data_IF_068477505975
#
_entry.id   IF_068477505975
#
_cell.length_a   1.000
_cell.length_b   1.000
_cell.length_c   1.000
_cell.angle_alpha   90.00
_cell.angle_beta   90.00
_cell.angle_gamma   90.00
#
_symmetry.space_group_name_H-M   'P 1'
#
loop_
_entity.id
_entity.type
_entity.pdbx_description
1 polymer ?
#
# COMPACT_ATOMS: atom_id res chain seq x y z
N UNK A 1 26.75 37.72 -8.58
CA UNK A 1 27.16 36.55 -9.14
C UNK A 1 28.00 36.18 -7.59
N UNK A 2 27.53 34.88 -7.24
CA UNK A 2 28.77 33.46 -6.88
C UNK A 2 27.48 32.65 -7.04
N UNK A 3 28.41 31.36 -8.31
CA UNK A 3 27.63 30.44 -8.68
C UNK A 3 27.71 29.36 -7.32
N UNK A 4 27.08 28.93 -6.94
CA UNK A 4 27.18 27.99 -6.16
C UNK A 4 26.16 26.18 -6.63
N UNK A 5 27.47 25.59 -6.81
CA UNK A 5 27.56 24.62 -7.32
C UNK A 5 25.55 23.78 -6.58
N UNK A 6 24.28 23.27 -7.69
CA UNK A 6 23.64 22.59 -7.13
C UNK A 6 24.14 21.00 -7.51
N UNK A 7 23.98 20.59 -6.01
CA UNK A 7 25.12 18.73 -6.08
C UNK A 7 23.15 18.19 -5.69
N UNK A 8 23.08 16.99 -6.56
CA UNK A 8 22.41 16.18 -7.03
C UNK A 8 22.18 14.68 -6.61
N UNK A 9 21.47 14.52 -6.12
CA UNK A 9 19.90 13.27 -6.23
C UNK A 9 20.63 11.48 -5.65
N UNK A 10 19.41 11.28 -4.84
CA UNK A 10 19.41 9.62 -5.51
C UNK A 10 18.12 8.98 -4.78
N UNK A 11 17.58 8.40 -6.02
CA UNK A 11 16.31 7.32 -4.82
C UNK A 11 16.75 6.12 -6.10
N UNK A 12 17.60 5.01 -5.49
CA UNK A 12 17.75 3.78 -6.09
C UNK A 12 19.14 3.09 -5.10
N UNK A 13 19.39 2.50 -4.08
CA UNK A 13 20.11 2.40 -3.08
C UNK A 13 20.59 0.89 -3.78
N UNK A 14 19.69 0.28 -4.18
CA UNK A 14 19.67 -1.13 -4.74
C UNK A 14 19.82 -1.22 -6.04
N UNK A 15 19.09 -0.63 -6.89
CA UNK A 15 19.05 -0.59 -7.89
C UNK A 15 20.32 0.36 -8.73
N UNK A 16 20.43 1.03 -8.04
CA UNK A 16 21.41 2.06 -9.13
C UNK A 16 22.94 1.86 -8.69
N UNK A 17 23.27 1.03 -8.01
CA UNK A 17 24.65 0.31 -7.13
C UNK A 17 25.02 -0.86 -8.20
N UNK A 18 23.85 -1.49 -8.93
CA UNK A 18 23.91 -2.50 -9.90
C UNK A 18 24.46 -1.71 -11.68
N UNK A 19 24.26 -0.60 -11.81
CA UNK A 19 24.12 0.11 -12.92
C UNK A 19 25.92 0.68 -13.50
N UNK A 20 26.43 0.74 -12.14
CA UNK A 20 28.04 1.39 -11.80
C UNK A 20 28.95 0.17 -12.24
N UNK A 21 28.69 -0.93 -11.23
CA UNK A 21 29.74 -1.71 -11.46
C UNK A 21 29.99 -2.83 -12.79
N UNK A 22 28.82 -3.02 -13.44
CA UNK A 22 28.62 -3.14 -15.04
C UNK A 22 29.31 -2.90 -15.77
N UNK A 23 28.98 -1.93 -16.53
CA UNK A 23 29.93 -1.23 -17.24
C UNK A 23 31.31 -0.79 -17.00
N UNK A 24 31.77 -1.20 -15.85
CA UNK A 24 33.76 -1.21 -15.43
C UNK A 24 34.37 -2.41 -15.49
N UNK A 25 33.20 -3.67 -15.25
CA UNK A 25 33.51 -4.64 -14.81
C UNK A 25 33.26 -5.66 -16.71
N UNK A 26 34.12 -5.19 -17.43
CA UNK A 26 34.33 -6.66 -18.42
C UNK A 26 35.33 -7.60 -18.18
N UNK A 27 34.56 -8.30 -17.23
CA UNK A 27 34.51 -9.73 -17.11
C UNK A 27 34.01 -10.81 -17.20
N UNK A 28 33.93 -11.48 -18.34
CA UNK A 28 33.45 -13.10 -18.65
C UNK A 28 34.33 -13.95 -17.97
N UNK A 29 33.22 -14.55 -16.44
CA UNK A 29 33.72 -15.93 -16.38
C UNK A 29 33.51 -16.99 -16.99
N UNK A 30 34.34 -17.86 -17.56
CA UNK A 30 33.91 -19.25 -18.23
C UNK A 30 33.83 -20.56 -17.42
N UNK A 31 33.30 -21.48 -18.18
CA UNK A 31 32.55 -22.78 -16.89
C UNK A 31 33.63 -23.27 -16.07
N UNK A 32 33.30 -23.07 -14.52
CA UNK A 32 33.80 -23.62 -13.47
C UNK A 32 32.95 -25.44 -12.90
N UNK A 33 33.42 -26.31 -13.83
CA UNK A 33 32.60 -27.73 -13.11
C UNK A 33 33.42 -27.89 -11.27
N UNK A 34 31.61 -28.27 -10.53
CA UNK A 34 31.76 -28.20 -9.18
C UNK A 34 31.70 -29.59 -8.91
N UNK A 35 33.02 -30.02 -8.05
CA UNK A 35 32.79 -31.17 -7.48
C UNK A 35 32.15 -31.39 -6.15
N UNK A 36 31.43 -32.25 -5.56
CA UNK A 36 30.52 -32.71 -4.35
C UNK A 36 31.61 -32.73 -3.01
N UNK A 37 31.16 -31.95 -2.54
CA UNK A 37 31.53 -32.35 -0.99
C UNK A 37 30.53 -32.76 0.26
N UNK A 38 30.76 -33.95 1.15
CA UNK A 38 29.52 -34.51 1.35
C UNK A 38 29.78 -34.17 2.87
N UNK A 39 28.21 -33.83 3.71
CA UNK A 39 27.70 -33.61 4.49
C UNK A 39 27.90 -34.58 5.91
N UNK A 40 28.11 -33.50 7.17
CA UNK A 40 27.68 -33.88 8.29
C UNK A 40 27.31 -33.36 8.72
N UNK A 41 25.97 -34.11 9.57
CA UNK A 41 24.77 -33.33 10.00
C UNK A 41 25.34 -33.41 11.60
N UNK A 42 24.99 -32.38 12.55
CA UNK A 42 24.60 -32.43 13.54
C UNK A 42 22.89 -31.13 14.43
N UNK A 43 22.30 -31.97 15.33
CA UNK A 43 21.23 -31.53 15.47
C UNK A 43 21.06 -30.61 16.63
N UNK A 44 20.44 -29.47 16.53
CA UNK A 44 20.38 -28.88 17.92
C UNK A 44 18.46 -28.45 17.53
N UNK A 45 17.46 -28.10 18.62
CA UNK A 45 16.51 -28.22 18.36
C UNK A 45 16.25 -26.86 18.06
N UNK A 46 15.19 -27.70 17.00
CA UNK A 46 14.11 -26.03 16.37
C UNK A 46 13.12 -25.58 16.83
N UNK A 47 12.97 -24.54 16.86
CA UNK A 47 11.75 -23.36 17.09
C UNK A 47 10.84 -23.76 15.45
N UNK A 48 9.69 -23.69 15.54
CA UNK A 48 8.76 -24.04 14.07
C UNK A 48 9.57 -23.36 13.19
N UNK A 49 10.30 -24.09 12.03
CA UNK A 49 10.72 -23.52 10.83
C UNK A 49 9.27 -22.80 9.85
N UNK A 50 8.86 -21.72 10.13
CA UNK A 50 8.43 -21.17 8.90
C UNK A 50 9.74 -20.29 8.40
N UNK A 51 9.92 -21.10 7.07
CA UNK A 51 10.49 -20.33 6.24
C UNK A 51 11.97 -20.99 5.77
N UNK A 52 12.49 -22.16 6.08
CA UNK A 52 13.34 -22.59 5.79
C UNK A 52 13.53 -22.89 3.73
N UNK A 53 13.60 -22.07 3.33
CA UNK A 53 13.74 -22.47 1.83
C UNK A 53 14.98 -21.86 1.18
N UNK A 54 15.45 -22.01 -0.28
CA UNK A 54 16.50 -21.24 -0.79
C UNK A 54 16.97 -20.34 -0.58
N UNK A 55 15.88 -19.13 -0.99
CA UNK A 55 16.00 -17.49 -0.69
C UNK A 55 16.56 -17.02 0.95
N UNK A 56 15.81 -18.00 1.47
CA UNK A 56 16.11 -17.58 3.14
C UNK A 56 17.54 -17.46 3.18
N UNK A 57 18.14 -19.36 3.09
CA UNK A 57 19.47 -19.05 3.05
C UNK A 57 20.39 -18.16 2.58
N UNK A 58 19.97 -18.22 1.09
CA UNK A 58 20.88 -17.12 0.43
C UNK A 58 21.03 -15.73 0.67
N UNK A 59 19.74 -15.08 1.34
CA UNK A 59 19.43 -13.90 1.67
C UNK A 59 20.65 -13.61 3.22
N UNK A 60 20.78 -14.63 4.41
CA UNK A 60 21.76 -15.04 4.81
C UNK A 60 22.81 -14.78 4.31
N UNK A 61 23.66 -15.48 3.45
CA UNK A 61 24.81 -15.15 2.69
C UNK A 61 24.90 -13.45 2.36
N UNK A 62 23.95 -13.43 1.50
CA UNK A 62 23.48 -11.39 1.03
C UNK A 62 23.95 -10.64 2.15
N UNK A 63 23.35 -11.03 3.15
CA UNK A 63 23.51 -10.52 4.91
C UNK A 63 25.03 -10.32 4.92
N UNK A 64 26.10 -11.80 4.69
CA UNK A 64 26.92 -11.55 5.29
C UNK A 64 28.09 -10.67 4.42
N UNK A 65 27.49 -10.85 3.04
CA UNK A 65 28.38 -9.80 2.44
C UNK A 65 28.25 -8.07 2.02
N UNK A 66 26.78 -7.58 2.71
CA UNK A 66 26.44 -6.42 2.48
C UNK A 66 26.01 -5.72 3.79
N UNK A 67 26.02 -6.36 5.24
CA UNK A 67 25.50 -5.54 6.30
C UNK A 67 26.66 -4.92 6.61
N UNK A 68 27.78 -4.56 6.15
CA UNK A 68 28.83 -3.56 6.59
C UNK A 68 28.69 -2.31 5.43
N UNK A 69 28.22 -2.41 4.37
CA UNK A 69 27.95 -1.48 3.49
C UNK A 69 26.52 -0.91 4.12
N UNK A 70 25.38 -1.77 4.17
CA UNK A 70 24.38 -1.01 4.50
C UNK A 70 24.07 -0.11 6.06
N UNK A 71 25.12 -0.92 7.00
CA UNK A 71 25.73 0.52 8.18
C UNK A 71 26.22 1.38 7.64
N UNK A 72 26.80 1.43 6.46
CA UNK A 72 27.76 2.97 6.04
C UNK A 72 26.90 3.95 5.58
N UNK A 73 25.78 3.05 4.73
CA UNK A 73 24.74 4.35 4.21
C UNK A 73 24.06 5.03 5.02
N UNK A 74 24.43 6.47 5.19
CA UNK A 74 23.32 7.46 5.62
C UNK A 74 22.04 7.28 5.09
N UNK A 75 20.98 6.39 6.17
CA UNK A 75 19.79 6.42 5.22
C UNK A 75 18.69 7.74 5.46
N UNK A 76 19.22 8.11 6.75
CA UNK A 76 18.64 9.83 7.32
C UNK A 76 18.45 10.94 5.67
N UNK A 77 19.56 10.45 4.90
CA UNK A 77 19.99 11.39 4.27
C UNK A 77 18.19 12.10 2.97
N UNK A 78 17.91 12.89 3.10
CA UNK A 78 16.88 14.14 3.00
C UNK A 78 17.31 13.62 1.21
N UNK A 79 18.43 12.80 0.59
CA UNK A 79 18.21 13.06 -0.84
C UNK A 79 17.40 11.88 -1.56
N UNK A 80 17.38 10.79 -0.77
CA UNK A 80 16.20 9.91 -1.25
C UNK A 80 14.63 10.12 -0.99
N UNK A 81 14.52 11.11 -1.37
CA UNK A 81 13.15 12.27 -1.48
C UNK A 81 13.18 13.02 -3.01
N UNK A 82 14.99 12.97 -3.40
CA UNK A 82 14.73 13.45 -4.90
C UNK A 82 15.18 12.47 -6.00
N UNK A 83 14.43 12.69 -7.02
CA UNK A 83 14.59 12.37 -8.27
C UNK A 83 16.30 11.75 -8.57
N UNK A 84 16.31 10.53 -9.07
CA UNK A 84 17.69 9.87 -9.52
C UNK A 84 18.22 11.06 -10.56
N UNK A 85 18.08 11.96 -10.81
CA UNK A 85 18.61 12.83 -12.10
C UNK A 85 17.88 14.06 -12.01
N UNK A 86 17.73 14.66 -13.58
CA UNK A 86 17.02 15.66 -13.30
C UNK A 86 15.46 15.17 -13.64
N UNK A 87 15.00 15.86 -12.69
CA UNK A 87 13.21 15.25 -13.22
C UNK A 87 12.52 15.35 -14.18
N UNK A 88 11.92 14.09 -15.02
CA UNK A 88 11.51 14.15 -15.51
C UNK A 88 9.67 13.45 -15.98
N UNK A 89 8.79 13.99 -14.94
CA UNK A 89 7.77 13.13 -14.88
C UNK A 89 7.05 12.24 -14.89
N UNK A 90 6.89 12.65 -16.51
CA UNK A 90 6.33 11.26 -17.18
C UNK A 90 7.00 10.63 -17.62
N UNK A 91 8.34 10.03 -17.55
CA UNK A 91 9.35 9.00 -18.06
C UNK A 91 9.73 8.34 -16.67
N UNK A 92 10.08 9.02 -15.23
CA UNK A 92 9.62 8.84 -14.35
C UNK A 92 7.62 7.92 -13.43
N UNK A 93 7.26 8.10 -14.37
CA UNK A 93 5.54 7.74 -14.32
C UNK A 93 5.69 6.41 -15.16
N UNK A 94 6.34 6.34 -16.45
CA UNK A 94 6.29 5.47 -17.40
C UNK A 94 7.17 4.53 -16.35
N UNK A 95 8.02 4.86 -15.53
CA UNK A 95 8.71 3.60 -14.41
C UNK A 95 7.85 3.40 -13.28
N UNK A 96 6.88 3.83 -12.80
CA UNK A 96 6.15 3.78 -11.89
C UNK A 96 4.68 2.87 -12.26
N UNK A 97 4.66 3.07 -13.90
CA UNK A 97 3.95 1.86 -14.18
C UNK A 97 4.32 0.83 -14.35
N UNK A 98 5.48 0.30 -14.64
CA UNK A 98 6.32 -0.90 -14.67
C UNK A 98 6.22 -1.65 -13.29
N UNK A 99 6.47 -0.66 -11.90
CA UNK A 99 6.75 -0.92 -10.82
C UNK A 99 4.84 -1.28 -9.86
N UNK A 100 3.64 -0.94 -10.64
CA UNK A 100 2.52 -1.21 -10.60
C UNK A 100 2.65 -2.40 -11.18
N UNK A 101 2.73 -2.51 -12.25
CA UNK A 101 2.18 -3.37 -13.31
C UNK A 101 2.99 -4.93 -12.21
N UNK A 102 4.53 -4.73 -11.64
CA UNK A 102 4.75 -5.97 -11.34
C UNK A 102 4.12 -6.23 -9.92
N UNK A 103 3.92 -5.16 -9.35
CA UNK A 103 3.25 -5.52 -7.99
C UNK A 103 2.07 -6.30 -7.74
N UNK A 104 1.12 -5.86 -9.29
CA UNK A 104 -0.43 -6.54 -9.76
C UNK A 104 0.22 -7.69 -9.96
N UNK A 105 1.14 -8.04 -10.65
CA UNK A 105 1.70 -9.30 -10.36
C UNK A 105 1.93 -10.06 -9.75
N UNK A 106 2.98 -9.70 -8.46
CA UNK A 106 3.29 -11.02 -7.09
C UNK A 106 2.38 -11.17 -7.06
N UNK A 107 2.47 -12.50 -5.79
CA UNK A 107 2.05 -12.75 -5.16
C UNK A 107 1.51 -12.09 -3.74
N UNK A 108 0.42 -11.71 -3.46
CA UNK A 108 -0.28 -10.67 -2.30
C UNK A 108 0.02 -11.39 -1.33
N UNK A 109 0.25 -12.80 -0.82
CA UNK A 109 0.97 -13.09 0.41
C UNK A 109 2.19 -12.65 0.36
N UNK A 110 2.97 -12.71 -0.49
CA UNK A 110 4.38 -12.31 -0.23
C UNK A 110 4.75 -11.05 -0.47
N UNK A 111 3.63 -10.10 -0.74
CA UNK A 111 3.94 -8.85 -0.54
C UNK A 111 3.57 -8.11 0.65
N UNK A 112 2.20 -9.01 1.33
CA UNK A 112 2.24 -8.50 2.99
C UNK A 112 3.32 -8.95 4.17
N UNK A 113 4.10 -9.90 3.78
CA UNK A 113 4.71 -10.58 4.14
C UNK A 113 6.31 -9.76 4.29
N UNK A 114 6.21 -9.74 3.46
CA UNK A 114 8.00 -8.15 3.09
C UNK A 114 6.77 -6.79 3.76
N UNK A 115 5.62 -6.71 3.74
CA UNK A 115 4.88 -4.95 4.18
C UNK A 115 5.59 -5.47 5.96
N UNK A 116 4.96 -6.38 6.35
CA UNK A 116 5.50 -6.95 7.97
C UNK A 116 6.88 -7.21 8.00
N UNK A 117 8.08 -7.45 7.41
CA UNK A 117 9.50 -7.26 7.47
C UNK A 117 9.80 -5.96 7.69
N UNK A 118 9.26 -4.77 6.62
CA UNK A 118 9.53 -3.89 6.47
C UNK A 118 9.01 -2.93 7.60
N UNK A 119 7.98 -3.52 8.34
CA UNK A 119 7.25 -2.97 9.40
C UNK A 119 8.33 -3.28 10.73
N UNK A 120 8.90 -4.45 10.85
CA UNK A 120 9.77 -5.42 12.31
C UNK A 120 10.89 -4.54 11.68
N UNK A 121 11.54 -4.44 10.65
CA UNK A 121 12.67 -3.54 10.21
C UNK A 121 12.74 -2.18 11.23
N UNK A 122 12.16 -1.56 10.49
CA UNK A 122 11.96 -0.47 11.55
C UNK A 122 11.51 0.04 13.17
N UNK A 123 11.45 -1.34 13.61
CA UNK A 123 11.30 -1.29 14.88
C UNK A 123 12.55 -1.50 15.49
N UNK A 124 13.39 -2.33 14.69
CA UNK A 124 15.37 -2.18 14.89
C UNK A 124 16.17 -1.33 14.73
N UNK A 125 15.85 0.02 14.44
CA UNK A 125 16.37 0.82 13.54
C UNK A 125 17.10 1.54 14.96
N UNK A 126 18.80 1.43 14.67
CA UNK A 126 19.57 2.19 15.58
C UNK A 126 20.87 2.79 14.96
N UNK A 127 21.83 3.54 15.80
CA UNK A 127 22.63 4.27 15.29
C UNK A 127 22.62 5.36 14.72
N UNK A 128 23.47 6.71 14.28
CA UNK A 128 23.33 7.87 13.85
C UNK A 128 22.52 7.63 12.07
N UNK A 129 23.11 6.50 11.31
CA UNK A 129 22.76 6.32 9.94
C UNK A 129 21.69 5.80 9.85
N UNK A 130 20.78 5.32 11.16
CA UNK A 130 19.32 5.14 10.92
C UNK A 130 19.30 3.56 10.07
N UNK A 131 20.20 2.98 10.36
CA UNK A 131 20.00 1.22 9.86
C UNK A 131 19.31 0.48 10.72
N UNK A 132 18.59 -0.80 10.30
CA UNK A 132 17.57 -1.93 10.70
C UNK A 132 18.75 -2.88 11.27
N UNK A 133 18.30 -3.80 12.24
CA UNK A 133 19.38 -4.98 12.84
C UNK A 133 19.87 -5.64 11.83
N UNK A 134 20.78 -7.06 11.70
CA UNK A 134 21.34 -7.76 10.91
C UNK A 134 20.39 -8.27 10.69
N UNK A 135 19.61 -9.18 11.32
CA UNK A 135 18.35 -10.34 11.68
C UNK A 135 17.51 -10.01 10.64
N UNK A 136 17.09 -8.09 10.37
CA UNK A 136 15.96 -7.21 10.36
C UNK A 136 16.46 -7.30 8.49
N UNK A 137 17.69 -6.87 8.57
CA UNK A 137 18.22 -6.77 7.35
C UNK A 137 18.14 -8.32 6.46
N UNK A 138 18.33 -9.31 6.75
CA UNK A 138 18.60 -10.15 5.77
C UNK A 138 16.89 -11.17 6.06
N UNK A 139 15.66 -11.25 6.86
CA UNK A 139 14.30 -10.69 6.95
C UNK A 139 13.64 -10.21 5.23
N UNK A 140 14.18 -8.69 5.43
CA UNK A 140 13.71 -7.80 4.26
C UNK A 140 14.23 -8.66 3.19
N UNK A 141 15.49 -8.66 3.10
CA UNK A 141 15.88 -9.16 1.75
C UNK A 141 15.70 -10.70 1.16
N UNK A 142 15.22 -11.41 2.29
CA UNK A 142 14.71 -12.71 1.90
C UNK A 142 12.97 -12.75 1.49
N UNK A 143 12.26 -11.75 2.27
CA UNK A 143 11.10 -10.79 1.80
C UNK A 143 10.79 -10.89 0.23
N UNK A 144 12.04 -9.96 -0.18
CA UNK A 144 12.10 -8.99 -1.74
C UNK A 144 12.38 -9.98 -2.37
N UNK A 145 13.33 -10.97 -1.90
CA UNK A 145 13.80 -12.24 -3.29
C UNK A 145 12.82 -13.51 -3.14
N UNK A 146 11.49 -14.06 -2.57
CA UNK A 146 10.62 -14.02 -2.69
C UNK A 146 9.04 -13.50 -3.55
N UNK A 147 9.29 -12.10 -3.35
CA UNK A 147 8.32 -11.18 -4.20
C UNK A 147 8.67 -11.26 -5.51
N UNK A 148 10.50 -11.12 -6.05
CA UNK A 148 10.87 -11.20 -7.26
C UNK A 148 10.86 -12.49 -8.09
N UNK A 149 11.08 -13.77 -6.94
CA UNK A 149 10.57 -15.13 -7.97
C UNK A 149 9.17 -14.83 -7.95
N UNK A 150 7.93 -14.54 -7.37
CA UNK A 150 7.12 -14.63 -7.48
C UNK A 150 6.16 -14.09 -8.97
N UNK A 151 6.91 -12.92 -9.65
CA UNK A 151 6.75 -12.58 -10.98
C UNK A 151 7.72 -12.79 -12.67
N UNK A 152 7.40 -13.23 -13.43
CA UNK A 152 8.25 -13.20 -14.42
C UNK A 152 9.49 -12.59 -14.28
N UNK A 153 10.26 -12.61 -14.90
CA UNK A 153 11.52 -12.21 -15.44
C UNK A 153 11.46 -10.72 -16.22
N UNK A 154 10.35 -10.72 -17.23
CA UNK A 154 10.19 -9.94 -17.87
C UNK A 154 9.56 -8.80 -17.32
N UNK A 155 8.99 -8.73 -16.51
CA UNK A 155 8.71 -7.93 -15.62
C UNK A 155 9.34 -6.78 -14.62
N UNK A 156 10.45 -8.14 -14.24
CA UNK A 156 11.58 -7.30 -13.38
C UNK A 156 12.28 -6.58 -14.09
N UNK A 157 13.21 -6.87 -15.28
CA UNK A 157 13.61 -6.27 -16.40
C UNK A 157 12.90 -5.13 -16.63
N UNK A 158 11.70 -5.07 -16.97
CA UNK A 158 11.16 -3.67 -17.45
C UNK A 158 11.08 -2.65 -16.18
N UNK A 159 11.06 -2.59 -15.18
CA UNK A 159 11.22 -2.18 -14.11
C UNK A 159 12.45 -1.55 -14.09
N UNK A 160 13.75 -2.18 -14.52
CA UNK A 160 15.10 -2.16 -14.34
C UNK A 160 15.71 -0.69 -15.71
N UNK A 161 15.07 -1.60 -16.54
CA UNK A 161 15.40 -0.67 -17.58
C UNK A 161 15.11 0.68 -17.39
N UNK A 162 13.51 0.92 -17.21
CA UNK A 162 12.58 2.30 -16.57
C UNK A 162 13.00 2.87 -15.48
N UNK A 163 13.50 2.32 -14.91
CA UNK A 163 14.33 3.13 -13.89
C UNK A 163 15.70 3.58 -14.46
N UNK A 164 16.31 2.78 -14.88
CA UNK A 164 17.78 3.19 -15.83
C UNK A 164 17.58 4.17 -16.71
N UNK A 165 16.59 4.55 -17.63
CA UNK A 165 16.08 5.56 -18.40
C UNK A 165 16.32 6.96 -17.92
N UNK A 166 15.73 7.12 -16.59
CA UNK A 166 15.67 7.98 -15.87
C UNK A 166 16.84 8.24 -14.53
N UNK A 167 17.70 7.59 -14.74
CA UNK A 167 18.81 7.40 -13.39
C UNK A 167 19.97 8.13 -14.31
N UNK A 168 20.57 9.26 -13.92
CA UNK A 168 21.88 9.98 -13.94
C UNK A 168 22.99 9.21 -13.59
N UNK A 169 23.88 8.44 -15.42
CA UNK A 169 24.81 7.46 -14.78
C UNK A 169 25.49 8.38 -14.05
N UNK A 170 25.87 9.57 -13.21
CA UNK A 170 26.53 9.81 -12.54
C UNK A 170 26.16 9.10 -10.87
N UNK A 171 24.80 8.88 -10.71
CA UNK A 171 24.47 8.44 -9.42
C UNK A 171 25.14 7.50 -8.55
N UNK A 172 25.53 6.03 -9.42
CA UNK A 172 26.08 5.14 -8.91
C UNK A 172 27.64 5.68 -8.34
N UNK A 173 28.31 6.30 -9.21
CA UNK A 173 29.66 6.82 -8.50
C UNK A 173 29.60 7.35 -7.12
N UNK A 174 28.23 9.00 -7.67
CA UNK A 174 28.03 9.63 -6.30
C UNK A 174 27.96 8.79 -5.11
N UNK A 175 26.75 8.32 -4.89
CA UNK A 175 26.18 7.06 -4.24
C UNK A 175 27.18 5.87 -3.56
N UNK A 176 28.08 5.39 -4.04
CA UNK A 176 29.59 4.48 -3.59
C UNK A 176 30.52 5.06 -3.40
N UNK A 177 30.79 7.14 -3.46
CA UNK A 177 31.93 7.82 -2.51
C UNK A 177 31.34 7.92 -1.49
N UNK A 178 30.41 7.70 -1.09
CA UNK A 178 29.79 8.34 0.42
C UNK A 178 29.99 7.03 1.73
N UNK A 179 30.87 5.80 1.06
CA UNK A 179 30.88 4.71 1.82
C UNK A 179 31.92 4.18 1.67
N UNK A 180 32.72 2.84 2.45
CA UNK A 180 33.86 2.65 1.66
C UNK A 180 33.46 1.12 0.19
N UNK A 181 34.03 1.61 -0.52
CA UNK A 181 34.18 1.25 -1.60
C UNK A 181 34.42 -0.09 -1.92
N UNK A 182 34.71 -0.78 -1.11
CA UNK A 182 35.28 -2.38 -1.05
C UNK A 182 34.28 -3.41 -0.53
N UNK A 183 33.13 -2.45 0.25
CA UNK A 183 32.34 -2.83 1.32
C UNK A 183 30.87 -2.71 0.29
N UNK A 184 30.77 -2.03 -0.37
CA UNK A 184 29.99 -1.91 -1.73
C UNK A 184 30.43 -2.85 -2.74
N UNK A 185 31.95 -3.21 -3.20
CA UNK A 185 31.84 -4.03 -4.31
C UNK A 185 31.67 -5.07 -3.59
N UNK A 186 31.69 -5.77 -2.38
CA UNK A 186 31.20 -6.60 -1.77
C UNK A 186 29.84 -7.45 -2.00
N UNK A 187 29.11 -6.08 -1.59
CA UNK A 187 27.81 -6.02 -1.30
C UNK A 187 27.11 -6.52 -2.91
N UNK A 188 27.79 -5.62 -3.79
CA UNK A 188 27.10 -5.98 -4.59
C UNK A 188 27.70 -7.54 -5.67
N UNK A 189 28.58 -7.87 -5.10
CA UNK A 189 28.58 -9.66 -5.43
C UNK A 189 27.83 -10.42 -5.05
N UNK A 190 27.93 -10.76 -3.74
CA UNK A 190 27.22 -11.05 -2.89
C UNK A 190 25.17 -10.68 -3.22
N UNK A 191 25.01 -9.79 -3.95
CA UNK A 191 24.00 -9.64 -4.73
C UNK A 191 23.65 -10.34 -6.31
N UNK A 192 24.76 -10.62 -6.47
CA UNK A 192 24.94 -11.30 -8.18
C UNK A 192 24.76 -12.86 -7.59
N UNK A 193 25.50 -13.27 -6.46
CA UNK A 193 25.07 -14.60 -5.92
C UNK A 193 23.42 -15.22 -5.68
N UNK A 194 22.89 -13.80 -4.86
CA UNK A 194 21.41 -14.09 -4.25
C UNK A 194 20.43 -14.03 -5.49
N UNK A 195 20.67 -13.18 -6.92
CA UNK A 195 19.92 -13.23 -7.85
C UNK A 195 20.03 -14.61 -8.58
N UNK A 196 21.18 -15.29 -8.87
CA UNK A 196 21.04 -16.68 -9.13
C UNK A 196 19.89 -17.71 -8.51
N UNK A 197 20.01 -17.39 -7.28
CA UNK A 197 18.84 -18.63 -6.09
C UNK A 197 17.85 -17.80 -6.78
N UNK A 198 17.09 -16.06 -6.65
CA UNK A 198 16.03 -16.08 -6.58
C UNK A 198 15.63 -15.93 -8.23
N UNK A 199 16.19 -16.12 -9.09
CA UNK A 199 16.28 -16.59 -10.86
C UNK A 199 15.39 -18.31 -10.71
N UNK A 200 16.39 -19.28 -10.24
CA UNK A 200 16.16 -20.33 -10.26
C UNK A 200 14.64 -20.80 -9.49
N UNK A 201 14.60 -19.80 -8.61
CA UNK A 201 12.99 -19.94 -7.85
C UNK A 201 11.78 -18.85 -8.41
N UNK A 202 12.14 -18.32 -9.86
CA UNK A 202 11.26 -17.78 -10.34
C UNK A 202 9.81 -18.45 -10.96
N UNK A 203 9.07 -17.85 -11.40
CA UNK A 203 7.74 -18.49 -12.05
C UNK A 203 8.16 -17.73 -13.37
N UNK A 204 7.53 -18.78 -14.05
CA UNK A 204 7.62 -18.32 -16.00
C UNK A 204 6.68 -17.39 -16.28
N UNK A 205 5.16 -17.72 -15.74
CA UNK A 205 4.24 -16.52 -16.20
C UNK A 205 3.47 -15.90 -15.28
N UNK A 206 2.64 -15.00 -15.58
CA UNK A 206 2.16 -14.21 -14.32
C UNK A 206 1.03 -14.53 -13.71
N UNK A 207 0.26 -13.92 -12.49
CA UNK A 207 -0.86 -14.02 -11.94
C UNK A 207 -2.19 -13.64 -12.77
N UNK A 208 -3.44 -14.48 -12.65
CA UNK A 208 -4.28 -14.15 -13.12
C UNK A 208 -4.94 -12.71 -12.22
N UNK A 209 -5.49 -11.70 -13.32
CA UNK A 209 -5.96 -10.39 -12.91
C UNK A 209 -6.87 -10.63 -11.45
N UNK A 210 -7.32 -9.25 -10.99
CA UNK A 210 -7.99 -9.52 -9.83
C UNK A 210 -9.16 -9.81 -9.93
N UNK A 211 -10.11 -10.02 -8.70
CA UNK A 211 -11.57 -10.17 -9.24
C UNK A 211 -12.38 -8.95 -8.73
N UNK A 212 -12.80 -8.37 -9.91
CA UNK A 212 -13.61 -7.07 -8.83
C UNK A 212 -14.90 -7.02 -8.97
N UNK A 213 -15.32 -5.99 -7.75
CA UNK A 213 -17.25 -6.44 -7.47
C UNK A 213 -17.38 -5.38 -8.75
N UNK A 214 -18.51 -5.54 -9.16
CA UNK A 214 -19.73 -4.98 -9.63
C UNK A 214 -20.58 -4.30 -9.27
N UNK A 215 -21.08 -3.08 -9.63
CA UNK A 215 -22.70 -2.38 -9.14
C UNK A 215 -22.69 -2.45 -7.77
N UNK A 216 -21.91 -2.66 -6.67
CA UNK A 216 -21.60 -2.23 -5.07
C UNK A 216 -21.97 -0.73 -5.19
N UNK A 217 -22.36 -0.61 -3.44
CA UNK A 217 -23.01 0.89 -3.06
C UNK A 217 -21.33 1.19 -3.13
N UNK A 218 -20.26 1.18 -3.02
CA UNK A 218 -18.87 1.31 -3.03
C UNK A 218 -18.90 2.10 -4.74
N UNK A 219 -18.86 1.10 -5.39
CA UNK A 219 -18.64 1.89 -6.41
C UNK A 219 -19.73 3.15 -7.23
N UNK A 220 -21.04 2.77 -6.64
CA UNK A 220 -21.95 4.03 -7.43
C UNK A 220 -21.09 5.35 -6.84
N UNK A 221 -21.18 5.38 -4.98
CA UNK A 221 -20.34 6.35 -4.35
C UNK A 221 -19.29 6.69 -5.38
N UNK A 222 -18.24 6.20 -5.26
CA UNK A 222 -17.01 6.53 -6.21
C UNK A 222 -17.60 7.21 -7.46
N UNK A 223 -18.60 6.49 -8.06
CA UNK A 223 -18.79 8.00 -9.50
C UNK A 223 -19.05 8.88 -9.04
N UNK A 224 -20.33 9.26 -8.38
CA UNK A 224 -20.68 10.59 -7.80
C UNK A 224 -19.90 11.46 -7.14
N UNK A 225 -18.44 10.99 -6.64
CA UNK A 225 -17.30 11.02 -5.93
C UNK A 225 -16.26 11.98 -7.22
N UNK A 226 -15.88 10.93 -8.37
CA UNK A 226 -15.30 11.30 -9.31
C UNK A 226 -15.93 12.24 -10.20
N UNK A 227 -17.41 12.52 -10.46
CA UNK A 227 -18.03 13.54 -10.78
C UNK A 227 -17.39 14.84 -10.40
N UNK A 228 -17.94 15.10 -9.26
CA UNK A 228 -17.63 16.10 -8.34
C UNK A 228 -16.42 16.44 -8.04
N UNK A 229 -15.48 16.11 -8.01
CA UNK A 229 -13.79 16.05 -8.08
C UNK A 229 -12.79 15.31 -8.97
N UNK A 230 -13.36 15.30 -10.33
CA UNK A 230 -12.83 15.42 -11.71
C UNK A 230 -12.77 17.09 -12.27
N UNK A 231 -13.41 18.21 -11.47
CA UNK A 231 -12.89 19.32 -12.43
C UNK A 231 -11.50 19.96 -11.39
N UNK A 232 -11.43 19.32 -10.33
CA UNK A 232 -10.43 19.28 -9.12
C UNK A 232 -9.13 18.83 -9.22
N UNK A 233 -9.29 17.69 -9.94
CA UNK A 233 -8.23 16.87 -10.20
C UNK A 233 -7.25 17.60 -11.77
N UNK A 234 -8.13 18.04 -12.19
CA UNK A 234 -7.42 18.78 -14.06
C UNK A 234 -6.31 20.25 -13.45
N UNK A 235 -7.09 20.67 -12.50
CA UNK A 235 -6.36 21.72 -12.39
C UNK A 235 -5.29 21.56 -11.14
N UNK A 236 -5.06 20.11 -10.54
CA UNK A 236 -3.67 20.09 -10.43
C UNK A 236 -2.46 20.04 -11.31
N UNK A 237 -1.49 20.53 -11.00
CA UNK A 237 0.04 20.78 -11.85
C UNK A 237 0.61 19.17 -11.53
N UNK A 238 0.33 18.05 -12.17
CA UNK A 238 0.44 16.34 -11.41
C UNK A 238 2.17 16.51 -12.06
N UNK A 239 2.74 17.39 -13.24
CA UNK A 239 4.02 17.34 -13.28
C UNK A 239 5.47 18.11 -12.34
N UNK A 240 4.77 19.16 -11.76
CA UNK A 240 4.81 19.81 -10.41
C UNK A 240 6.79 18.45 -9.85
N UNK A 241 8.00 19.59 -9.24
CA UNK A 241 8.25 18.97 -8.46
C UNK A 241 8.26 19.40 -6.84
N UNK A 242 7.09 19.90 -6.83
CA UNK A 242 6.41 20.74 -5.30
C UNK A 242 6.27 19.28 -4.29
N UNK A 243 5.84 18.54 -5.23
CA UNK A 243 5.85 17.09 -4.22
C UNK A 243 6.83 16.30 -3.81
N UNK A 244 7.96 16.46 -4.46
CA UNK A 244 9.60 16.34 -3.66
C UNK A 244 10.35 16.97 -2.65
N UNK A 245 9.31 18.20 -2.26
CA UNK A 245 9.87 19.23 -1.34
C UNK A 245 9.75 18.35 -0.19
N UNK A 246 10.71 18.77 0.62
CA UNK A 246 10.53 17.84 2.78
C UNK A 246 9.43 18.51 3.00
N UNK A 247 9.04 17.67 4.11
CA UNK A 247 7.98 18.34 4.58
C UNK A 247 8.81 19.72 5.76
N UNK A 248 7.87 20.43 5.71
CA UNK A 248 8.88 21.66 7.35
C UNK A 248 9.13 21.09 8.13
N UNK A 249 10.38 21.23 8.87
CA UNK A 249 10.75 20.70 9.79
C UNK A 249 10.51 19.41 10.78
N UNK A 250 10.56 18.39 9.92
CA UNK A 250 10.63 17.18 9.86
C UNK A 250 11.40 16.30 9.53
N UNK A 251 12.20 15.21 10.31
CA UNK A 251 12.84 14.87 10.16
C UNK A 251 13.14 13.25 9.45
N UNK A 252 14.19 12.31 8.86
CA UNK A 252 13.59 11.01 8.34
C UNK A 252 13.24 10.48 8.64
N UNK A 253 13.52 10.09 10.41
CA UNK A 253 12.89 9.66 11.23
C UNK A 253 11.66 9.65 11.73
N UNK A 254 11.10 10.81 11.82
CA UNK A 254 9.69 11.33 12.07
C UNK A 254 8.81 10.94 11.12
N UNK A 255 9.52 11.42 9.74
CA UNK A 255 8.84 10.74 8.44
C UNK A 255 8.39 9.23 8.87
N UNK A 256 9.35 8.67 8.90
CA UNK A 256 9.33 6.82 8.73
C UNK A 256 8.51 6.18 10.08
N UNK A 257 8.07 7.06 10.70
CA UNK A 257 6.88 6.75 11.60
C UNK A 257 5.46 6.86 11.15
N UNK A 258 5.19 7.33 10.65
CA UNK A 258 4.15 8.00 9.83
C UNK A 258 3.51 7.23 8.91
N UNK A 259 5.07 6.82 7.88
CA UNK A 259 5.10 5.77 6.73
C UNK A 259 4.56 4.49 7.42
N UNK A 260 5.41 4.07 8.64
CA UNK A 260 5.19 2.65 9.04
C UNK A 260 3.49 2.41 9.07
N UNK A 261 3.08 3.85 9.58
CA UNK A 261 1.65 2.92 9.84
C UNK A 261 0.95 2.75 8.66
N UNK A 262 1.26 3.23 7.05
CA UNK A 262 0.98 3.13 6.06
C UNK A 262 1.72 1.84 5.58
N UNK A 263 2.41 1.23 6.06
CA UNK A 263 2.48 -0.39 5.67
C UNK A 263 2.21 -1.16 6.98
N UNK A 264 2.04 -0.96 7.89
CA UNK A 264 1.10 -1.64 8.73
C UNK A 264 -0.41 -1.70 7.86
N UNK A 265 -0.96 -0.84 7.56
CA UNK A 265 -2.25 -0.82 6.95
C UNK A 265 -2.28 -1.38 6.02
N UNK A 266 -1.12 -1.36 4.64
CA UNK A 266 -0.96 -2.10 3.70
C UNK A 266 -0.58 -3.76 4.17
N UNK A 267 0.05 -3.63 4.83
CA UNK A 267 -0.45 -5.45 5.37
C UNK A 267 -1.50 -6.28 5.73
N UNK A 268 -2.50 -5.27 5.91
CA UNK A 268 -3.76 -5.96 6.27
C UNK A 268 -4.78 -5.63 5.43
N UNK A 269 -4.56 -4.94 4.39
CA UNK A 269 -5.44 -4.87 3.13
C UNK A 269 -5.63 -5.96 2.61
N UNK A 270 -6.81 -6.47 1.90
CA UNK A 270 -7.16 -7.45 1.10
C UNK A 270 -6.30 -7.89 -0.39
N UNK A 271 -5.71 -8.72 0.10
CA UNK A 271 -4.47 -8.79 -1.16
C UNK A 271 -5.20 -8.69 -2.48
N UNK A 272 -6.30 -9.34 -3.12
CA UNK A 272 -7.03 -9.39 -4.30
C UNK A 272 -7.55 -7.44 -4.71
N UNK A 273 -7.78 -7.11 -3.41
CA UNK A 273 -8.43 -5.17 -3.54
C UNK A 273 -7.02 -4.34 -3.36
N UNK A 274 -6.28 -5.15 -3.07
CA UNK A 274 -4.50 -4.20 -3.46
C UNK A 274 -4.36 -4.52 -4.50
N UNK A 275 -4.55 -5.82 -5.60
CA UNK A 275 -4.05 -6.01 -6.56
C UNK A 275 -5.10 -5.71 -7.48
N UNK A 276 -6.20 -5.57 -7.50
CA UNK A 276 -7.12 -4.31 -8.04
C UNK A 276 -7.29 -2.93 -8.48
N UNK A 277 -6.65 -2.46 -7.19
CA UNK A 277 -6.47 -0.73 -7.11
C UNK A 277 -5.22 -0.72 -8.13
N UNK A 278 -4.26 -1.82 -7.65
CA UNK A 278 -2.62 -1.71 -8.97
C UNK A 278 -3.38 -1.86 -10.49
N UNK A 279 -3.99 -2.64 -10.46
CA UNK A 279 -4.34 -2.79 -12.22
C UNK A 279 -4.98 -1.56 -12.35
N UNK A 280 -6.08 -0.68 -11.65
CA UNK A 280 -6.72 0.00 -12.00
C UNK A 280 -5.98 1.63 -12.20
N UNK A 281 -4.69 1.19 -11.60
CA UNK A 281 -4.07 2.91 -11.82
C UNK A 281 -3.05 2.00 -12.91
N UNK A 282 -3.02 1.10 -13.23
CA UNK A 282 -1.80 0.82 -14.23
C UNK A 282 -2.80 1.45 -15.68
N UNK A 283 -4.14 1.04 -15.87
CA UNK A 283 -4.93 1.45 -16.69
C UNK A 283 -5.62 2.80 -17.13
N UNK A 284 -5.50 3.54 -15.75
CA UNK A 284 -5.39 5.00 -15.38
C UNK A 284 -4.37 5.76 -15.86
N UNK A 285 -3.24 5.43 -15.84
CA UNK A 285 -1.72 5.84 -16.74
C UNK A 285 -1.83 5.97 -18.03
N UNK A 286 -2.62 4.79 -18.21
CA UNK A 286 -2.77 4.63 -20.03
C UNK A 286 -3.59 5.38 -20.84
N UNK A 287 -3.94 6.20 -19.99
CA UNK A 287 -4.96 7.65 -20.41
C UNK A 287 -4.75 9.01 -20.65
N UNK A 288 -3.35 8.90 -19.55
CA UNK A 288 -2.90 10.42 -19.84
C UNK A 288 -2.96 11.14 -20.49
N UNK A 289 -3.34 12.51 -20.50
CA UNK A 289 -3.04 13.66 -21.47
C UNK A 289 -1.62 13.99 -21.37
N UNK A 290 -1.49 15.07 -21.98
CA UNK A 290 0.03 15.79 -22.10
C UNK A 290 0.61 16.33 -20.55
N UNK A 291 -0.47 16.36 -20.03
CA UNK A 291 -0.28 17.13 -18.62
C UNK A 291 -0.63 16.49 -16.98
N UNK A 292 -0.79 14.91 -17.83
CA UNK A 292 -0.74 13.64 -16.74
C UNK A 292 -1.90 13.53 -16.28
N UNK A 293 -3.39 14.40 -16.55
CA UNK A 293 -4.74 13.85 -16.29
C UNK A 293 -5.02 12.84 -16.76
N UNK A 294 -5.63 11.60 -16.10
CA UNK A 294 -6.06 10.60 -16.61
C UNK A 294 -7.28 10.76 -17.15
N UNK A 295 -8.48 9.69 -17.77
CA UNK A 295 -9.49 10.00 -18.23
C UNK A 295 -10.94 10.13 -17.11
N UNK A 296 -11.77 10.69 -17.31
CA UNK A 296 -12.85 10.97 -16.02
C UNK A 296 -13.33 9.07 -15.77
N UNK A 297 -13.65 7.78 -16.34
CA UNK A 297 -13.91 6.84 -16.50
C UNK A 297 -12.75 6.12 -15.61
N UNK A 298 -11.45 6.39 -15.95
CA UNK A 298 -10.24 5.46 -15.26
C UNK A 298 -9.83 6.25 -13.52
N UNK A 299 -10.34 7.32 -13.96
CA UNK A 299 -10.68 7.70 -12.12
C UNK A 299 -11.48 7.48 -11.59
N UNK A 300 -12.69 7.62 -12.05
CA UNK A 300 -13.90 6.78 -11.69
C UNK A 300 -13.53 5.21 -11.14
N UNK A 301 -12.98 4.21 -11.75
CA UNK A 301 -12.36 3.06 -11.57
C UNK A 301 -11.40 3.29 -10.35
N UNK A 302 -10.98 3.94 -10.58
CA UNK A 302 -9.55 4.20 -9.40
C UNK A 302 -9.99 4.27 -7.97
N UNK A 303 -11.24 5.56 -8.18
CA UNK A 303 -11.56 6.11 -6.54
C UNK A 303 -12.65 4.81 -6.17
N UNK A 304 -13.51 4.29 -7.40
CA UNK A 304 -14.05 2.83 -6.87
C UNK A 304 -13.08 1.71 -6.21
N UNK A 305 -11.91 1.64 -6.43
CA UNK A 305 -10.72 -0.18 -6.48
C UNK A 305 -10.07 0.70 -4.82
N UNK A 306 -9.56 2.07 -4.61
CA UNK A 306 -9.27 2.32 -3.51
C UNK A 306 -10.54 2.68 -2.11
N UNK A 307 -12.07 2.91 -2.07
CA UNK A 307 -12.91 2.92 -1.56
C UNK A 307 -13.23 1.52 -1.13
N UNK A 308 -13.22 0.49 -1.97
CA UNK A 308 -13.04 -1.05 -1.44
C UNK A 308 -11.98 -1.42 -0.71
N UNK A 309 -10.54 -1.08 -0.85
CA UNK A 309 -9.53 -1.22 -0.42
C UNK A 309 -9.44 -0.67 0.97
N UNK A 310 -10.16 0.60 1.48
CA UNK A 310 -10.34 0.88 2.88
C UNK A 310 -11.31 0.20 3.34
N UNK A 311 -12.21 -0.04 3.11
CA UNK A 311 -13.12 -0.77 3.70
C UNK A 311 -12.76 -1.83 3.98
N UNK A 312 -11.70 -2.65 3.71
CA UNK A 312 -11.03 -3.82 4.20
C UNK A 312 -10.29 -3.78 5.12
N UNK A 313 -10.03 -2.29 5.93
CA UNK A 313 -9.12 -2.29 6.67
C UNK A 313 -9.54 -0.85 7.57
N UNK A 314 -10.82 -0.83 8.37
CA UNK A 314 -11.23 0.10 9.18
C UNK A 314 -10.38 0.70 9.99
N UNK A 315 -9.57 -0.18 10.49
CA UNK A 315 -9.26 0.04 12.47
C UNK A 315 -8.00 0.70 12.00
N UNK A 316 -7.63 0.51 10.65
CA UNK A 316 -5.88 0.99 10.70
C UNK A 316 -5.89 2.28 9.86
N UNK A 317 -7.27 2.83 9.70
CA UNK A 317 -6.96 3.97 8.46
C UNK A 317 -6.86 5.43 9.48
N UNK A 318 -7.47 5.31 10.75
CA UNK A 318 -7.00 6.40 11.81
C UNK A 318 -5.63 6.54 12.63
N UNK A 319 -5.12 5.80 12.15
CA UNK A 319 -3.94 5.22 12.38
C UNK A 319 -2.78 6.12 11.71
N UNK A 320 -3.04 5.74 10.49
CA UNK A 320 -2.35 6.68 9.30
C UNK A 320 -2.62 7.86 9.11
N UNK A 321 -4.27 8.30 9.17
CA UNK A 321 -4.82 9.52 9.24
C UNK A 321 -4.16 10.48 10.33
N UNK A 322 -4.06 10.04 11.84
CA UNK A 322 -3.55 10.75 12.94
C UNK A 322 -1.84 10.85 13.00
N UNK A 323 -1.33 9.87 12.79
CA UNK A 323 0.01 9.83 12.21
C UNK A 323 0.55 10.89 11.19
N UNK A 324 -0.04 11.12 9.71
CA UNK A 324 0.22 11.95 8.69
C UNK A 324 -0.01 13.25 9.52
N UNK A 325 -1.31 13.53 10.01
CA UNK A 325 -1.78 15.60 10.81
C UNK A 325 -0.68 15.30 11.56
N UNK A 326 -0.08 14.59 12.40
CA UNK A 326 1.54 15.13 12.99
C UNK A 326 2.28 15.85 12.44
N UNK A 327 2.53 15.22 11.29
CA UNK A 327 4.10 15.65 10.54
C UNK A 327 3.29 16.61 8.86
N UNK A 328 2.08 17.16 8.70
CA UNK A 328 1.75 18.03 7.47
C UNK A 328 1.02 18.88 8.46
N UNK A 329 2.09 20.03 8.11
CA UNK A 329 1.55 21.36 8.22
C UNK A 329 0.65 21.79 7.48
N UNK A 330 0.14 22.76 8.29
CA UNK A 330 -1.34 23.47 7.55
C UNK A 330 -0.74 24.34 6.33
N UNK A 331 0.61 24.72 5.87
CA UNK A 331 1.55 25.48 5.32
C UNK A 331 1.29 24.77 3.66
N UNK A 332 1.21 23.35 3.99
CA UNK A 332 1.42 22.60 3.02
C UNK A 332 -0.08 22.51 2.14
N UNK A 333 -0.63 22.02 3.06
CA UNK A 333 -2.29 22.08 2.35
C UNK A 333 -2.99 23.35 2.37
N UNK A 334 -2.47 24.67 2.75
CA UNK A 334 -3.10 25.84 2.12
C UNK A 334 -2.35 25.81 0.89
N UNK A 335 -0.62 25.62 0.40
CA UNK A 335 0.34 25.62 -0.76
C UNK A 335 -0.38 25.03 -1.92
N UNK A 336 -1.03 23.63 -1.52
CA UNK A 336 -1.68 22.86 -2.62
C UNK A 336 -2.95 23.56 -2.94
N UNK A 337 -4.16 24.27 -1.94
CA UNK A 337 -5.46 24.50 -1.95
C UNK A 337 -5.60 26.02 -2.92
N UNK A 338 -3.77 26.44 -2.79
CA UNK A 338 -3.69 27.90 -3.62
C UNK A 338 -3.53 27.82 -5.22
N UNK A 339 -3.24 26.61 -5.75
CA UNK A 339 -2.54 26.34 -6.83
C UNK A 339 -3.89 25.64 -7.54
N UNK A 340 -5.14 25.66 -6.97
CA UNK A 340 -6.38 25.10 -7.58
C UNK A 340 -7.55 25.93 -7.80
N UNK A 341 -8.34 25.55 -8.48
CA UNK A 341 -9.89 26.38 -8.34
C UNK A 341 -10.25 26.48 -6.74
N UNK A 342 -10.19 27.60 -5.87
CA UNK A 342 -11.20 26.81 -4.99
C UNK A 342 -12.32 26.28 -4.63
N UNK A 343 -13.36 26.70 -5.61
CA UNK A 343 -15.16 26.42 -6.23
C UNK A 343 -14.66 24.50 -5.98
N UNK A 344 -14.08 24.55 -7.12
CA UNK A 344 -13.72 23.17 -7.65
C UNK A 344 -13.33 22.11 -6.40
N UNK A 345 -12.36 22.68 -5.66
CA UNK A 345 -11.62 22.06 -4.37
C UNK A 345 -12.47 21.39 -3.17
N UNK A 346 -13.65 22.93 -3.15
CA UNK A 346 -14.24 22.82 -2.25
C UNK A 346 -16.03 21.39 -2.38
N UNK A 347 -15.90 21.50 -3.71
CA UNK A 347 -16.99 20.84 -4.15
C UNK A 347 -16.06 18.92 -4.25
N UNK A 348 -15.17 18.98 -4.61
CA UNK A 348 -14.37 17.75 -4.60
C UNK A 348 -14.53 17.04 -3.09
N UNK A 349 -13.65 18.44 -2.00
CA UNK A 349 -13.83 18.11 -0.59
C UNK A 349 -15.39 17.44 -0.38
N UNK A 350 -16.20 18.05 -0.24
CA UNK A 350 -17.70 17.57 -0.25
C UNK A 350 -18.37 16.51 -0.85
N UNK A 351 -17.87 16.08 -2.24
CA UNK A 351 -17.71 15.21 -2.87
C UNK A 351 -16.94 13.73 -1.86
N UNK A 352 -16.27 14.25 -1.18
CA UNK A 352 -15.33 13.01 0.01
C UNK A 352 -15.71 12.82 0.96
N UNK A 353 -16.42 13.85 1.87
CA UNK A 353 -17.27 12.96 2.81
C UNK A 353 -18.73 12.79 2.81
N UNK A 354 -19.20 12.70 1.76
CA UNK A 354 -20.36 12.02 1.46
C UNK A 354 -19.56 10.47 1.30
N UNK A 355 -18.70 10.23 0.04
CA UNK A 355 -18.21 9.38 -0.31
C UNK A 355 -17.45 8.23 1.15
N UNK A 356 -16.78 8.43 1.55
CA UNK A 356 -16.36 7.69 3.07
C UNK A 356 -17.49 7.58 3.65
N UNK A 357 -18.52 8.16 4.29
CA UNK A 357 -19.78 7.62 4.58
C UNK A 357 -20.22 6.23 4.39
N UNK A 358 -20.06 6.37 2.86
CA UNK A 358 -20.42 4.72 2.25
C UNK A 358 -19.37 3.93 1.90
N UNK A 359 -18.44 4.15 2.35
CA UNK A 359 -16.86 3.66 2.38
C UNK A 359 -16.86 2.49 3.77
N UNK A 360 -17.38 3.53 4.65
CA UNK A 360 -17.95 3.20 6.32
C UNK A 360 -18.39 2.13 6.85
N UNK A 361 -19.85 2.73 5.84
CA UNK A 361 -20.94 1.77 6.02
C UNK A 361 -20.55 0.31 5.65
N UNK A 362 -19.55 -0.05 4.17
CA UNK A 362 -19.25 -1.42 3.56
C UNK A 362 -17.82 -1.85 4.46
N UNK A 363 -17.54 -1.14 4.89
CA UNK A 363 -16.58 -1.73 6.43
C UNK A 363 -17.12 -2.38 7.12
N UNK A 364 -18.40 -1.94 7.76
CA UNK A 364 -19.34 -2.80 8.77
C UNK A 364 -19.91 -3.77 8.55
N UNK A 365 -20.07 -3.73 7.06
CA UNK A 365 -20.75 -4.96 6.44
C UNK A 365 -20.26 -6.46 6.18
N UNK A 366 -18.84 -5.86 5.56
CA UNK A 366 -18.08 -6.41 5.68
C UNK A 366 -17.43 -7.71 6.73
N UNK A 367 -17.13 -6.84 8.09
CA UNK A 367 -16.89 -7.15 9.40
C UNK A 367 -18.14 -8.08 10.09
N UNK A 368 -19.36 -8.00 9.30
CA UNK A 368 -20.54 -8.39 9.54
C UNK A 368 -20.84 -7.98 11.48
N UNK A 369 -20.86 -6.71 11.42
CA UNK A 369 -21.27 -5.99 12.76
C UNK A 369 -22.95 -5.67 12.21
N UNK A 370 -23.35 -5.42 11.26
CA UNK A 370 -24.56 -5.16 10.38
C UNK A 370 -25.33 -6.74 10.77
N UNK A 371 -25.13 -7.66 10.95
CA UNK A 371 -25.92 -9.32 11.14
C UNK A 371 -26.25 -9.39 12.25
N UNK A 372 -25.72 -8.57 13.66
CA UNK A 372 -26.17 -8.18 14.94
C UNK A 372 -26.90 -7.72 15.11
N UNK A 373 -27.28 -6.32 14.22
CA UNK A 373 -27.99 -5.13 14.76
C UNK A 373 -29.57 -5.68 13.73
N UNK A 374 -29.44 -6.33 12.68
CA UNK A 374 -30.18 -6.68 11.86
C UNK A 374 -30.98 -7.87 12.76
N UNK A 375 -29.91 -8.88 13.17
CA UNK A 375 -30.89 -10.19 14.06
C UNK A 375 -31.41 -9.53 15.23
N UNK A 376 -31.20 -8.27 16.06
CA UNK A 376 -31.29 -7.59 16.92
C UNK A 376 -32.66 -7.16 16.47
N UNK A 377 -32.79 -6.07 15.75
CA UNK A 377 -34.29 -5.75 14.81
C UNK A 377 -35.04 -5.97 14.26
N UNK A 378 -34.56 -8.15 13.94
CA UNK A 378 -35.43 -8.84 13.34
C UNK A 378 -36.28 -9.81 14.82
N UNK A 379 -35.31 -9.88 15.67
CA UNK A 379 -35.55 -10.47 17.40
C UNK A 379 -36.82 -9.21 17.63
N UNK A 380 -36.72 -8.26 17.44
CA UNK A 380 -37.06 -7.26 18.31
C UNK A 380 -38.40 -7.25 17.12
N UNK A 381 -38.89 -7.17 16.46
CA UNK A 381 -39.86 -7.31 15.23
C UNK A 381 -40.58 -8.26 15.71
N UNK A 382 -39.80 -9.53 15.68
CA UNK A 382 -40.97 -10.66 16.34
C UNK A 382 -41.22 -10.80 17.81
N UNK A 383 -40.61 -10.21 18.44
CA UNK A 383 -41.11 -10.28 19.95
C UNK A 383 -41.92 -9.02 20.16
N UNK A 384 -42.46 -7.72 19.09
CA UNK A 384 -43.48 -7.24 19.03
C UNK A 384 -44.33 -7.61 18.54
N UNK A 385 -44.34 -8.30 17.09
CA UNK A 385 -45.38 -8.65 16.84
C UNK A 385 -45.80 -10.28 17.95
N UNK A 386 -45.58 -10.97 18.53
CA UNK A 386 -45.38 -11.72 19.54
C UNK A 386 -46.95 -10.88 20.45
N UNK A 387 -46.35 -9.86 20.88
CA UNK A 387 -47.04 -9.22 22.27
C UNK A 387 -47.88 -8.83 21.42
N UNK A 388 -47.86 -7.85 20.15
CA UNK A 388 -49.15 -7.49 19.54
C UNK A 388 -50.60 -8.35 19.44
N UNK A 389 -49.98 -9.74 19.44
CA UNK A 389 -51.14 -11.22 18.92
C UNK A 389 -51.65 -11.33 20.43
N UNK A 390 -50.83 -10.85 21.42
CA UNK A 390 -51.08 -11.30 22.98
C UNK A 390 -51.97 -10.33 23.19
N UNK A 391 -51.71 -9.01 22.76
CA UNK A 391 -52.94 -7.90 23.32
C UNK A 391 -54.35 -8.08 22.32
N UNK A 392 -54.23 -8.63 21.02
CA UNK A 392 -55.34 -8.52 20.35
C UNK A 392 -56.14 -10.01 21.02
N UNK A 393 -55.34 -10.96 21.38
CA UNK A 393 -56.31 -12.11 22.14
C UNK A 393 -56.83 -11.62 23.59
N UNK A 394 -55.84 -10.66 24.11
CA UNK A 394 -56.92 -10.05 25.53
C UNK A 394 -57.82 -9.32 24.94
N UNK A 395 -58.33 -8.36 24.15
CA UNK A 395 -59.11 -7.59 23.53
C UNK A 395 -60.09 -8.55 23.44
N UNK A 396 -59.95 -9.55 22.55
CA UNK A 396 -61.25 -10.39 22.36
C UNK A 396 -61.79 -11.06 23.76
N UNK A 397 -61.07 -11.44 24.51
CA UNK A 397 -61.44 -11.84 25.90
C UNK A 397 -62.17 -10.76 26.43
N UNK A 398 -61.41 -9.56 26.39
CA UNK A 398 -62.35 -8.18 27.17
C UNK A 398 -63.66 -7.79 26.32
N UNK A 399 -63.82 -7.70 25.30
CA UNK A 399 -64.49 -7.77 24.37
C UNK A 399 -66.43 -7.88 24.88
N UNK A 400 -66.10 -9.71 25.00
CA UNK A 400 -68.02 -10.01 24.78
C UNK A 400 -67.88 -9.65 26.57
N UNK A 401 -67.31 -9.27 27.53
CA UNK A 401 -66.94 -8.85 28.99
C UNK A 401 -67.83 -7.24 28.91
N UNK A 402 -67.53 -6.68 28.02
CA UNK A 402 -67.99 -5.08 28.14
C UNK A 402 -69.60 -5.15 27.84
N UNK A 403 -69.88 -5.57 26.60
CA UNK A 403 -71.04 -6.12 25.87
C UNK A 403 -72.09 -6.42 26.86
N UNK A 404 -72.06 -7.72 27.57
CA UNK A 404 -72.85 -8.06 28.59
C UNK A 404 -73.10 -7.33 29.58
N UNK A 405 -71.97 -6.03 29.97
CA UNK A 405 -73.00 -5.22 30.94
C UNK A 405 -73.44 -4.01 30.68
N UNK A 406 -73.37 -3.57 29.61
CA UNK A 406 -74.29 -2.45 28.97
C UNK A 406 -75.54 -3.49 28.70
N UNK A 407 -75.79 -4.26 27.97
CA UNK A 407 -76.91 -4.98 27.94
C UNK A 407 -77.74 -5.20 29.27
N UNK A 408 -77.05 -5.09 30.32
CA UNK A 408 -77.94 -4.79 31.63
C UNK A 408 -78.53 -3.71 32.45
N UNK A 409 -78.13 -2.83 31.90
CA UNK A 409 -77.85 -1.03 32.60
C UNK A 409 -79.40 -0.77 31.52
N UNK A 410 -79.55 -1.12 30.19
CA UNK A 410 -80.89 -0.30 29.34
C UNK A 410 -82.34 -0.84 29.43
N UNK A 411 -81.78 -2.00 30.32
CA UNK A 411 -83.43 -2.70 30.81
C UNK A 411 -84.04 -2.17 31.74
N UNK A 412 -83.63 -1.01 32.02
CA UNK A 412 -83.70 -0.19 33.83
C UNK A 412 -84.35 1.07 33.52
N UNK A 413 -84.17 1.31 32.08
CA UNK A 413 -84.41 3.01 31.75
C UNK A 413 -85.93 3.09 30.42
N UNK A 414 -86.98 2.39 30.57
CA UNK A 414 -88.02 2.45 30.20
C UNK A 414 -89.23 1.83 30.36
N UNK A 415 -89.90 2.63 31.59
CA UNK A 415 -91.34 2.61 31.95
C UNK A 415 -92.42 2.15 32.69
N UNK A 416 -93.58 2.11 33.33
CA UNK A 416 -94.58 3.57 33.18
C UNK A 416 -93.98 4.05 34.56
#
# INVERSE_FOLDING_TARGET
MVRGARKAIAVGVAVAVACGLQKHLNFVPGPRHAAPVAAAAASMMMAPAAFADEIGDAAKKLGDASYSFAKEVDWNNGIFLQAPGKFQPLEALKAIDKMIEMGAAADPKLLKEAAEAHHKAIGSISGPNGVTSRADWDAVNAAIGRIVASVPKAKVMAVYDSVTAITDPGVPAYMKSLVNGPDAEKAYQGFLEFKDVVEKNQVSTASAPAVVPSGDKIGVAAKALSDASYPFIKDIDWLSDVYLKPLPGKTAPETLKAIDKMIVMGAKMDGNLLKAAAEAHHKAIGSIDATGVTSAADYEAVNAAIGRLVASVPTTVMDVYNSMAGIVDSQVTNNMFSKVNPLDAVAAAKGFYTFKDVVEAGASEANGENTLTELLCLVQTQQDQKNYKLILKKEEIEAPRALVTLASTIKHHQAP
#
